data_IF_954453477194
#
_entry.id   IF_954453477194
#
_cell.length_a   1.000
_cell.length_b   1.000
_cell.length_c   1.000
_cell.angle_alpha   90.00
_cell.angle_beta   90.00
_cell.angle_gamma   90.00
#
_symmetry.space_group_name_H-M   'P 1'
#
loop_
_entity.id
_entity.type
_entity.pdbx_description
1 polymer ?
#
# COMPACT_ATOMS: atom_id res chain seq x y z
N UNK A 1 -7.77 3.23 12.62
CA UNK A 1 -7.92 2.09 11.34
C UNK A 1 -6.64 2.54 10.28
N UNK A 2 -6.06 2.18 9.76
CA UNK A 2 -5.56 2.89 8.13
C UNK A 2 -5.84 2.26 6.87
N UNK A 3 -6.23 3.05 5.81
CA UNK A 3 -6.53 2.79 4.82
C UNK A 3 -5.86 3.12 3.17
N UNK A 4 -6.27 1.90 3.10
CA UNK A 4 -5.43 2.11 1.41
C UNK A 4 -6.27 2.71 0.53
N UNK A 5 -6.50 3.98 0.65
CA UNK A 5 -7.06 4.95 -0.10
C UNK A 5 -7.22 6.53 0.16
N UNK A 6 -7.28 7.56 -0.63
CA UNK A 6 -7.94 8.57 0.00
C UNK A 6 -8.67 9.39 0.54
N UNK A 7 -8.17 9.63 1.76
CA UNK A 7 -8.73 10.18 2.72
C UNK A 7 -9.30 11.41 2.57
N UNK A 8 -8.62 12.65 2.38
CA UNK A 8 -8.31 13.94 2.78
C UNK A 8 -7.91 14.23 1.13
N UNK A 9 -8.97 15.22 0.18
CA UNK A 9 -8.31 15.11 -1.32
C UNK A 9 -9.41 17.13 -1.29
N UNK A 10 -8.46 17.55 -0.89
CA UNK A 10 -8.79 19.11 -1.34
C UNK A 10 -8.99 19.94 -2.49
N UNK A 11 -8.01 19.23 -3.18
CA UNK A 11 -7.36 19.47 -4.44
C UNK A 11 -9.04 19.24 -5.77
N UNK A 12 -9.14 20.64 -6.69
CA UNK A 12 -10.08 20.67 -7.61
C UNK A 12 -9.19 19.69 -8.40
N UNK A 13 -8.24 19.71 -8.99
CA UNK A 13 -7.28 18.98 -10.21
C UNK A 13 -5.88 19.30 -9.50
N UNK A 14 -5.30 17.99 -10.43
CA UNK A 14 -3.22 17.75 -10.32
C UNK A 14 -3.05 16.75 -9.01
N UNK A 15 -1.55 17.13 -8.40
CA UNK A 15 -1.44 15.86 -7.70
C UNK A 15 -1.43 16.29 -6.35
N UNK A 16 -1.93 15.92 -5.08
CA UNK A 16 -1.47 16.63 -4.09
C UNK A 16 -0.33 16.63 -3.48
N UNK A 17 -0.22 17.29 -2.21
CA UNK A 17 1.53 17.24 -1.85
C UNK A 17 2.11 16.59 -1.57
N UNK A 18 0.64 15.51 -0.59
CA UNK A 18 1.08 13.94 0.20
C UNK A 18 1.80 12.97 -0.97
N UNK A 19 1.31 13.43 -2.02
CA UNK A 19 1.73 12.68 -3.14
C UNK A 19 2.77 12.34 -4.23
N UNK A 20 3.53 13.68 -4.15
CA UNK A 20 4.60 14.59 -5.03
C UNK A 20 5.98 14.32 -3.54
N UNK A 21 5.39 14.09 -2.59
CA UNK A 21 6.56 14.16 -1.26
C UNK A 21 6.95 12.36 -1.55
N UNK A 22 5.66 11.70 -1.69
CA UNK A 22 6.15 10.02 -1.39
C UNK A 22 6.85 9.74 -3.35
N UNK A 23 6.63 9.99 -4.26
CA UNK A 23 7.20 10.13 -5.71
C UNK A 23 8.22 10.54 -5.18
N UNK A 24 8.86 11.64 -4.34
CA UNK A 24 10.00 12.07 -4.04
C UNK A 24 10.62 11.43 -3.43
N UNK A 25 10.40 10.71 -2.74
CA UNK A 25 11.11 9.60 -1.50
C UNK A 25 11.35 8.32 -2.10
N UNK A 26 10.10 7.63 -2.95
CA UNK A 26 10.21 6.38 -3.26
C UNK A 26 10.17 5.99 -4.79
N UNK A 27 10.37 7.37 -5.58
CA UNK A 27 10.44 7.25 -6.96
C UNK A 27 11.33 6.42 -7.71
N UNK A 28 12.47 6.31 -7.34
CA UNK A 28 13.62 5.93 -7.06
C UNK A 28 13.60 4.26 -7.34
N UNK A 29 12.55 3.80 -6.51
CA UNK A 29 12.20 2.07 -6.46
C UNK A 29 11.05 1.84 -7.37
N UNK A 30 11.04 2.57 -8.53
CA UNK A 30 9.68 2.62 -9.38
C UNK A 30 8.15 2.49 -8.57
N UNK A 31 8.08 3.32 -7.44
CA UNK A 31 7.02 3.55 -6.83
C UNK A 31 6.42 4.98 -7.28
N UNK A 32 5.02 4.74 -7.96
CA UNK A 32 4.25 5.55 -8.61
C UNK A 32 2.97 5.95 -7.95
N UNK A 33 2.52 7.34 -7.03
CA UNK A 33 1.07 7.67 -7.01
C UNK A 33 0.40 7.68 -8.15
N UNK A 34 -1.48 7.19 -7.48
CA UNK A 34 -2.24 7.65 -8.25
C UNK A 34 -2.76 8.83 -7.80
N UNK A 35 -2.54 9.60 -8.84
CA UNK A 35 -3.07 10.95 -8.84
C UNK A 35 -4.90 11.40 -7.87
N UNK A 36 -5.23 11.94 -7.09
CA UNK A 36 -6.38 11.71 -6.54
C UNK A 36 -6.83 13.64 -6.48
N UNK A 37 -8.17 13.77 -6.69
CA UNK A 37 -8.50 15.09 -7.27
C UNK A 37 -9.89 14.71 -7.53
N UNK A 38 -10.34 16.31 -6.59
CA UNK A 38 -12.00 15.91 -6.92
C UNK A 38 -12.48 16.24 -8.30
N UNK A 39 -11.63 16.67 -9.66
CA UNK A 39 -12.20 16.68 -11.00
C UNK A 39 -12.80 14.89 -10.99
N UNK A 40 -12.39 13.73 -10.06
CA UNK A 40 -12.66 12.50 -10.29
C UNK A 40 -13.46 12.39 -9.23
N UNK A 41 -15.06 11.90 -9.93
CA UNK A 41 -16.29 12.06 -8.96
C UNK A 41 -16.02 11.31 -8.17
N UNK A 42 -15.35 10.20 -7.74
CA UNK A 42 -15.18 8.98 -6.43
C UNK A 42 -14.31 9.60 -5.64
N UNK A 43 -13.91 10.87 -5.92
CA UNK A 43 -12.60 11.70 -4.54
C UNK A 43 -13.68 12.65 -4.49
N UNK A 44 -14.88 12.63 -5.03
CA UNK A 44 -15.98 14.09 -4.30
C UNK A 44 -17.50 13.46 -3.27
N UNK A 45 -17.24 13.04 -1.91
CA UNK A 45 -16.29 12.85 -1.42
C UNK A 45 -14.96 11.42 -1.63
N UNK A 46 -14.27 11.17 -1.10
CA UNK A 46 -13.33 10.67 -1.18
C UNK A 46 -14.84 9.27 -0.06
N UNK A 47 -14.73 8.30 0.00
CA UNK A 47 -15.15 6.85 0.06
C UNK A 47 -14.44 6.80 1.51
N UNK A 48 -13.34 7.05 1.08
CA UNK A 48 -13.15 6.67 2.68
C UNK A 48 -12.80 8.05 3.57
N UNK A 49 -13.09 9.30 3.49
CA UNK A 49 -13.63 10.56 3.88
C UNK A 49 -14.89 10.06 4.43
N UNK A 50 -15.80 9.48 4.06
CA UNK A 50 -17.33 9.27 4.02
C UNK A 50 -17.13 8.25 5.35
N UNK A 51 -16.41 7.23 5.08
CA UNK A 51 -16.43 6.42 5.98
C UNK A 51 -15.83 6.48 7.31
N UNK A 52 -14.84 7.31 7.46
CA UNK A 52 -14.47 8.08 8.30
C UNK A 52 -15.32 9.18 9.40
N UNK A 53 -16.09 10.05 8.18
CA UNK A 53 -17.35 10.78 9.28
C UNK A 53 -18.27 9.63 9.85
N UNK A 54 -18.39 8.78 9.15
CA UNK A 54 -19.78 7.60 9.50
C UNK A 54 -19.69 7.03 10.68
N UNK A 55 -18.07 6.87 11.31
CA UNK A 55 -17.76 6.29 12.51
C UNK A 55 -17.09 7.15 13.38
N UNK A 56 -17.08 8.30 13.04
CA UNK A 56 -16.66 9.14 13.98
C UNK A 56 -14.57 9.20 14.15
N UNK A 57 -14.30 8.71 13.43
CA UNK A 57 -12.41 8.62 12.95
C UNK A 57 -12.43 10.11 12.91
N UNK A 58 -11.30 10.74 13.14
CA UNK A 58 -10.56 12.27 12.68
C UNK A 58 -9.31 11.80 11.86
N UNK A 59 -9.56 12.49 10.79
CA UNK A 59 -8.72 12.63 9.59
C UNK A 59 -7.30 12.93 9.78
N UNK A 60 -7.26 13.72 11.30
CA UNK A 60 -5.91 14.59 12.02
C UNK A 60 -5.34 13.12 12.39
N UNK A 61 -3.73 12.23 11.53
CA UNK A 61 -3.41 11.49 12.56
C UNK A 61 -2.79 11.91 13.68
N UNK A 62 -2.69 12.85 14.49
CA UNK A 62 -1.95 13.15 15.36
C UNK A 62 -3.25 13.47 16.77
N UNK A 63 -4.47 13.45 16.06
CA UNK A 63 -6.00 13.66 17.15
C UNK A 63 -5.29 12.54 18.41
N UNK A 64 -6.22 13.06 19.46
CA UNK A 64 -5.87 12.11 20.59
C UNK A 64 -7.22 10.80 20.76
N UNK A 65 -7.22 11.10 19.92
CA UNK A 65 -8.71 9.29 19.56
C UNK A 65 -8.85 8.93 18.88
N UNK A 66 -10.29 8.36 18.37
CA UNK A 66 -9.81 7.13 17.27
C UNK A 66 -9.20 7.91 15.86
N UNK A 67 -8.63 7.26 15.16
CA UNK A 67 -8.05 8.37 14.00
C UNK A 67 -8.52 7.55 12.55
N UNK A 68 -8.49 7.98 11.57
CA UNK A 68 -8.62 6.77 9.91
C UNK A 68 -7.31 7.80 9.73
N UNK A 69 -5.94 6.79 9.27
CA UNK A 69 -4.63 7.39 8.21
C UNK A 69 -4.87 6.60 7.14
N UNK A 70 -4.94 7.89 6.37
CA UNK A 70 -4.43 7.16 4.68
C UNK A 70 -3.23 6.66 4.76
N UNK A 71 -2.96 5.57 4.43
CA UNK A 71 -1.81 4.49 3.91
C UNK A 71 -1.43 4.52 2.51
N UNK A 72 0.28 4.06 2.31
CA UNK A 72 0.63 3.10 1.06
C UNK A 72 1.27 1.80 1.03
N UNK A 73 0.86 0.95 0.85
CA UNK A 73 1.25 -0.57 0.57
C UNK A 73 2.20 -0.79 0.49
N UNK A 74 2.13 -0.30 -0.82
CA UNK A 74 3.60 -0.55 -1.41
C UNK A 74 5.19 0.15 -1.46
N UNK A 75 4.78 1.26 -0.86
CA UNK A 75 5.91 2.16 0.11
C UNK A 75 6.03 1.85 1.37
N UNK A 76 5.39 0.81 2.15
CA UNK A 76 5.46 0.10 3.26
C UNK A 76 6.46 -0.75 3.17
N UNK A 77 5.86 -2.02 1.78
CA UNK A 77 6.71 -3.19 1.71
C UNK A 77 8.21 -2.51 0.96
N UNK A 78 8.53 -1.78 0.80
CA UNK A 78 9.89 -1.05 0.13
C UNK A 78 10.83 -0.72 1.67
N UNK A 79 9.85 0.47 2.58
CA UNK A 79 10.29 1.09 3.49
C UNK A 79 10.82 0.00 4.62
N UNK A 80 9.70 -1.23 5.21
CA UNK A 80 10.01 -2.09 6.14
C UNK A 80 10.95 -3.03 6.13
N UNK A 81 10.19 -3.56 4.23
CA UNK A 81 11.41 -4.80 4.32
C UNK A 81 12.65 -4.96 3.27
N UNK A 82 12.89 -3.69 3.13
CA UNK A 82 14.40 -3.10 2.29
C UNK A 82 14.41 -3.86 1.14
N UNK A 83 13.01 -3.41 0.15
CA UNK A 83 12.67 -3.67 -0.65
C UNK A 83 13.35 -3.00 -1.93
N UNK A 84 14.34 -3.62 -2.96
CA UNK A 84 15.16 -2.51 -3.78
C UNK A 84 13.98 -2.07 -5.08
N UNK A 85 12.89 -2.67 -4.81
CA UNK A 85 12.10 -2.17 -5.82
C UNK A 85 10.41 -2.19 -5.31
N UNK A 86 9.60 -1.61 -5.78
CA UNK A 86 8.10 -1.69 -5.91
C UNK A 86 8.07 -3.54 -6.31
N UNK A 87 7.15 -4.37 -5.15
CA UNK A 87 7.12 -6.04 -5.60
C UNK A 87 5.62 -5.89 -6.43
N UNK A 88 5.90 -6.26 -7.71
CA UNK A 88 4.97 -6.35 -9.30
C UNK A 88 3.49 -7.32 -8.56
N UNK A 89 2.83 -7.54 -7.59
CA UNK A 89 1.71 -8.83 -7.27
C UNK A 89 0.65 -7.91 -7.52
N UNK A 90 0.13 -6.47 -7.72
CA UNK A 90 -0.76 -6.06 -8.12
C UNK A 90 -1.63 -6.13 -9.55
N UNK A 91 -2.46 -6.53 -10.20
CA UNK A 91 -2.71 -6.63 -11.63
C UNK A 91 -1.85 -5.20 -12.36
N UNK A 92 -1.66 -5.47 -13.60
CA UNK A 92 -1.40 -4.58 -14.50
C UNK A 92 -1.31 -5.13 -16.38
N UNK A 93 -1.87 -4.20 -17.14
CA UNK A 93 -2.18 -4.81 -18.37
C UNK A 93 -0.70 -5.69 -19.09
N UNK A 94 0.55 -5.25 -18.17
CA UNK A 94 1.64 -6.37 -19.08
C UNK A 94 2.47 -7.31 -17.83
N UNK A 95 1.61 -7.44 -17.41
CA UNK A 95 1.95 -8.39 -16.16
C UNK A 95 1.39 -9.36 -16.30
N UNK A 96 2.68 -10.52 -16.66
CA UNK A 96 2.20 -11.67 -16.51
C UNK A 96 1.93 -12.90 -15.16
N UNK A 97 1.17 -13.60 -15.46
CA UNK A 97 0.76 -14.80 -14.03
C UNK A 97 1.94 -14.54 -13.09
N UNK A 98 2.83 -15.72 -13.91
CA UNK A 98 4.00 -16.35 -13.35
C UNK A 98 4.82 -15.19 -12.37
N UNK A 99 4.98 -13.81 -13.15
CA UNK A 99 5.26 -12.45 -12.31
C UNK A 99 4.40 -12.65 -11.04
N UNK A 100 3.11 -12.43 -11.07
CA UNK A 100 2.31 -11.79 -9.60
C UNK A 100 2.16 -13.24 -8.58
N UNK A 101 2.53 -14.24 -9.65
CA UNK A 101 2.66 -15.47 -8.27
C UNK A 101 3.77 -15.74 -7.06
N UNK A 102 4.97 -15.43 -8.60
CA UNK A 102 6.24 -14.63 -7.86
C UNK A 102 6.18 -14.23 -6.98
N UNK A 103 5.44 -12.86 -7.02
CA UNK A 103 5.48 -11.75 -6.22
C UNK A 103 4.90 -12.07 -4.98
N UNK A 104 3.17 -12.30 -4.79
CA UNK A 104 2.63 -12.83 -3.85
C UNK A 104 3.26 -13.77 -2.92
N UNK A 105 3.90 -14.98 -3.08
CA UNK A 105 4.81 -15.62 -2.59
C UNK A 105 5.66 -14.71 -1.91
N UNK A 106 6.64 -13.98 -2.41
CA UNK A 106 6.94 -13.14 -1.74
C UNK A 106 6.40 -12.56 -0.76
N UNK A 107 5.32 -11.50 -1.03
CA UNK A 107 4.18 -10.83 -0.57
C UNK A 107 4.18 -11.50 0.88
N UNK A 108 3.58 -12.92 0.75
CA UNK A 108 3.29 -14.05 1.73
C UNK A 108 4.44 -14.29 3.31
N UNK A 109 5.52 -14.40 2.34
CA UNK A 109 6.92 -14.51 3.21
C UNK A 109 7.14 -13.03 3.75
N UNK A 110 7.01 -12.06 3.23
CA UNK A 110 6.84 -10.84 3.82
C UNK A 110 5.87 -10.41 5.06
N UNK A 111 4.63 -10.62 4.79
CA UNK A 111 3.64 -10.83 5.94
C UNK A 111 3.89 -11.61 6.99
N UNK A 112 4.02 -12.73 6.59
CA UNK A 112 4.61 -14.33 8.06
C UNK A 112 5.40 -13.64 8.72
N UNK A 113 6.49 -13.07 7.96
CA UNK A 113 7.92 -12.32 9.20
C UNK A 113 6.98 -11.64 10.01
N UNK A 114 6.19 -10.81 10.26
CA UNK A 114 5.85 -10.19 11.03
C UNK A 114 5.63 -10.91 12.46
N UNK A 115 5.95 -10.57 13.35
CA UNK A 115 5.93 -11.85 14.33
C UNK A 115 4.57 -11.16 14.93
N UNK A 116 4.06 -9.66 15.19
CA UNK A 116 2.85 -9.30 15.69
C UNK A 116 2.00 -9.44 14.59
N UNK A 117 1.75 -9.44 13.69
CA UNK A 117 0.56 -9.89 13.19
C UNK A 117 -0.07 -11.39 13.27
N UNK A 118 0.96 -12.81 14.01
CA UNK A 118 0.21 -13.61 14.13
C UNK A 118 -0.14 -14.70 13.37
N UNK A 119 0.34 -14.48 12.03
CA UNK A 119 -0.50 -15.10 11.01
C UNK A 119 -0.20 -16.36 10.89
N UNK A 120 0.97 -17.22 10.72
CA UNK A 120 1.32 -18.74 10.73
C UNK A 120 0.47 -19.49 11.51
N UNK A 121 0.08 -19.95 11.09
CA UNK A 121 -1.12 -21.04 12.03
C UNK A 121 -2.16 -20.76 12.23
N UNK A 122 -2.95 -19.07 11.99
CA UNK A 122 -3.99 -18.43 12.19
C UNK A 122 -4.94 -19.23 10.94
N UNK A 123 -6.34 -19.78 10.75
CA UNK A 123 -6.70 -20.87 10.14
C UNK A 123 -7.30 -20.30 8.67
N UNK A 124 -7.83 -18.51 9.03
CA UNK A 124 -8.24 -17.71 7.95
C UNK A 124 -6.91 -17.23 6.97
N UNK A 125 -6.08 -17.50 7.56
CA UNK A 125 -5.02 -16.85 6.68
C UNK A 125 -4.42 -17.77 6.20
N UNK A 126 -3.71 -19.50 6.62
CA UNK A 126 -3.67 -20.60 6.00
C UNK A 126 -4.65 -21.15 4.73
N UNK A 127 -6.31 -20.66 4.96
CA UNK A 127 -6.61 -20.60 3.75
C UNK A 127 -6.54 -19.50 2.44
N UNK A 128 -6.37 -18.19 3.24
CA UNK A 128 -5.66 -17.43 2.12
C UNK A 128 -4.57 -17.79 1.60
N UNK A 129 -3.54 -17.90 2.11
CA UNK A 129 -2.26 -18.83 1.54
C UNK A 129 -1.84 -19.73 0.64
N UNK A 130 -2.97 -20.42 1.17
CA UNK A 130 -2.96 -21.96 0.09
C UNK A 130 -4.09 -21.51 -1.19
N UNK A 131 -4.37 -20.51 -1.04
CA UNK A 131 -5.67 -20.14 -2.16
C UNK A 131 -4.31 -19.11 -3.19
N UNK A 132 -3.71 -18.40 -2.52
CA UNK A 132 -2.50 -17.77 -3.37
C UNK A 132 -1.21 -18.76 -4.06
N UNK A 133 -0.93 -19.45 -3.49
CA UNK A 133 -0.10 -20.75 -3.85
C UNK A 133 -1.08 -21.54 -4.74
N UNK A 134 -2.19 -22.51 -4.31
CA UNK A 134 -2.78 -22.62 -5.51
C UNK A 134 -3.29 -22.20 -6.90
N UNK A 135 -3.32 -20.58 -7.45
CA UNK A 135 -3.84 -19.90 -7.61
C UNK A 135 -3.09 -19.94 -9.21
N UNK A 136 -3.94 -20.47 -10.03
CA UNK A 136 -3.61 -20.84 -11.63
C UNK A 136 -4.37 -19.41 -12.63
N UNK A 137 -4.90 -19.04 -12.06
CA UNK A 137 -5.53 -18.19 -12.73
C UNK A 137 -5.76 -16.41 -12.44
N UNK A 138 -5.94 -15.38 -12.92
CA UNK A 138 -5.01 -13.89 -12.60
C UNK A 138 -6.21 -13.36 -11.84
N UNK A 139 -7.83 -14.08 -11.78
CA UNK A 139 -9.13 -13.91 -10.94
C UNK A 139 -8.84 -13.92 -9.52
N UNK A 140 -8.08 -15.51 -9.53
CA UNK A 140 -7.92 -16.21 -8.35
C UNK A 140 -6.72 -15.63 -7.15
N UNK A 141 -6.02 -14.47 -7.74
CA UNK A 141 -4.94 -13.46 -7.70
C UNK A 141 -5.74 -12.18 -7.02
N UNK A 142 -5.99 -11.55 -7.77
CA UNK A 142 -6.94 -10.42 -8.08
C UNK A 142 -8.00 -10.75 -6.44
N UNK A 143 -8.48 -11.85 -6.10
CA UNK A 143 -9.30 -12.16 -4.64
C UNK A 143 -8.45 -11.56 -3.43
N UNK A 144 -6.84 -12.40 -3.63
CA UNK A 144 -5.97 -12.06 -2.72
C UNK A 144 -5.83 -10.72 -2.18
N UNK A 145 -5.80 -10.08 -3.58
CA UNK A 145 -5.26 -8.85 -3.42
C UNK A 145 -5.50 -7.74 -2.08
N UNK A 146 -6.70 -7.34 -2.14
CA UNK A 146 -7.37 -6.70 -1.35
C UNK A 146 -7.10 -7.45 0.36
N UNK A 147 -7.44 -8.18 0.35
CA UNK A 147 -7.07 -8.94 1.85
C UNK A 147 -5.26 -9.11 2.16
N UNK A 148 -4.53 -9.36 1.33
CA UNK A 148 -3.01 -8.74 1.99
C UNK A 148 -3.02 -7.26 2.07
N UNK A 149 -2.78 -6.45 1.40
CA UNK A 149 -3.38 -5.13 1.53
C UNK A 149 -3.97 -5.00 2.80
N UNK A 150 -4.99 -5.77 3.27
CA UNK A 150 -6.02 -5.04 4.30
C UNK A 150 -5.06 -5.57 5.60
N UNK A 151 -4.12 -7.05 5.34
CA UNK A 151 -3.09 -6.96 6.84
C UNK A 151 -2.13 -6.04 6.98
N UNK A 152 -1.80 -5.58 5.56
CA UNK A 152 -0.67 -4.86 5.81
C UNK A 152 -1.05 -3.22 6.28
N UNK A 153 -2.59 -2.68 5.90
CA UNK A 153 -2.87 -1.92 6.37
C UNK A 153 -2.94 -2.01 8.03
N UNK A 154 -3.17 -3.46 8.18
CA UNK A 154 -3.82 -3.43 9.65
C UNK A 154 -2.53 -3.23 11.07
N UNK A 155 -1.24 -3.63 9.96
CA UNK A 155 0.03 -3.52 10.27
C UNK A 155 0.66 -2.29 10.74
N UNK A 156 -0.12 -1.48 9.62
CA UNK A 156 0.69 0.09 9.51
C UNK A 156 -0.48 0.92 10.76
N UNK A 157 -1.50 0.39 10.83
CA UNK A 157 -2.51 0.78 11.95
C UNK A 157 -2.00 0.28 13.34
N UNK A 158 -1.17 -0.40 13.19
CA UNK A 158 -1.08 -1.30 14.63
C UNK A 158 0.42 -0.12 14.63
N UNK A 159 1.59 -0.14 14.24
CA UNK A 159 2.70 0.74 14.01
C UNK A 159 2.59 2.37 14.83
N UNK A 160 1.45 2.86 13.50
CA UNK A 160 0.78 4.32 14.10
C UNK A 160 0.46 4.10 15.60
N UNK A 161 -0.29 3.13 15.98
CA UNK A 161 -0.89 3.14 17.44
C UNK A 161 0.24 2.89 18.54
N UNK A 162 1.59 2.35 18.26
CA UNK A 162 2.46 1.44 19.09
C UNK A 162 3.51 2.77 19.78
N UNK A 163 3.93 3.16 17.92
CA UNK A 163 4.97 3.90 17.78
C UNK A 163 5.37 4.81 16.56
N UNK A 164 4.35 5.34 16.38
CA UNK A 164 3.79 6.29 15.45
C UNK A 164 5.34 7.59 15.00
N UNK A 165 6.48 7.71 15.46
CA UNK A 165 7.97 7.71 15.21
C UNK A 165 8.74 6.74 14.17
N UNK A 166 8.10 5.45 14.38
CA UNK A 166 8.31 4.68 13.56
C UNK A 166 7.89 4.79 11.49
N UNK A 167 6.96 5.65 11.51
CA UNK A 167 6.48 6.04 10.18
C UNK A 167 6.50 7.38 10.00
N UNK A 168 6.09 7.97 8.93
CA UNK A 168 6.24 9.41 8.32
C UNK A 168 4.84 9.61 7.88
N UNK A 169 4.49 10.99 7.76
CA UNK A 169 3.73 12.02 7.75
C UNK A 169 3.83 12.82 6.58
N UNK A 170 3.53 11.79 4.84
CA UNK A 170 3.66 12.82 3.97
C UNK A 170 2.91 13.26 3.50
N UNK A 171 2.86 15.33 3.47
CA UNK A 171 1.71 16.01 3.65
C UNK A 171 1.26 16.41 4.65
N UNK A 172 0.20 17.24 4.90
CA UNK A 172 -0.23 17.90 5.83
C UNK A 172 -1.26 17.58 6.48
N UNK A 173 -2.06 16.81 7.02
CA UNK A 173 -3.01 16.88 7.79
C UNK A 173 -4.54 18.19 7.58
N UNK A 174 -5.23 18.14 7.19
CA UNK A 174 -6.12 18.78 6.30
C UNK A 174 -6.06 19.47 5.06
N UNK A 175 -4.84 18.87 4.47
CA UNK A 175 -4.41 18.83 2.88
C UNK A 175 -4.40 17.62 2.47
N UNK A 176 -4.22 16.90 2.67
CA UNK A 176 -3.99 15.46 2.40
C UNK A 176 -2.82 15.19 3.18
N UNK A 177 -3.04 13.73 4.09
CA UNK A 177 -1.33 13.43 4.00
C UNK A 177 -1.70 12.03 3.82
N UNK A 178 -0.43 11.13 3.70
CA UNK A 178 -0.70 9.70 3.69
C UNK A 178 0.93 9.43 4.79
N UNK A 179 0.54 8.46 5.34
CA UNK A 179 1.55 7.64 6.27
C UNK A 179 2.31 6.58 6.05
N UNK A 180 3.22 6.78 5.83
CA UNK A 180 4.15 5.45 5.38
C UNK A 180 5.57 5.70 5.67
N UNK A 181 6.41 3.96 5.87
CA UNK A 181 7.85 4.49 6.16
C UNK A 181 8.65 5.49 5.83
N UNK A 182 9.61 6.23 6.55
CA UNK A 182 10.64 7.21 6.17
C UNK A 182 11.11 7.06 4.75
N UNK A 183 11.66 7.81 3.94
CA UNK A 183 12.63 7.89 3.18
C UNK A 183 13.42 6.58 3.15
N UNK A 184 13.42 5.76 2.44
CA UNK A 184 14.44 4.72 2.72
C UNK A 184 15.66 4.97 2.02
N UNK A 185 17.07 4.48 3.40
CA UNK A 185 18.25 4.60 2.69
C UNK A 185 18.97 3.33 2.03
N UNK A 186 18.24 2.62 1.61
CA UNK A 186 18.85 1.30 1.46
C UNK A 186 19.30 1.16 -0.35
N UNK A 187 19.84 0.30 -0.76
CA UNK A 187 20.05 0.90 -1.92
C UNK A 187 18.85 0.21 -2.73
N UNK A 188 18.54 0.89 -4.24
CA UNK A 188 17.58 0.38 -5.20
C UNK A 188 18.03 -0.84 -5.99
N UNK A 189 17.06 -2.06 -6.43
CA UNK A 189 17.40 -2.83 -7.40
C UNK A 189 18.34 -2.29 -8.53
N UNK A 190 18.80 -3.37 -9.39
CA UNK A 190 18.92 -2.63 -11.06
C UNK A 190 18.00 -3.24 -11.81
N UNK A 191 16.87 -2.53 -12.87
CA UNK A 191 16.16 -2.91 -13.50
C UNK A 191 15.94 -4.20 -14.10
N UNK A 192 14.86 -4.89 -14.09
CA UNK A 192 15.00 -6.27 -14.97
C UNK A 192 15.59 -5.47 -16.61
N UNK A 193 16.42 -6.54 -17.21
CA UNK A 193 16.44 -6.04 -18.62
C UNK A 193 15.32 -6.64 -19.16
N UNK A 194 14.08 -5.53 -20.05
CA UNK A 194 13.94 -5.95 -21.02
C UNK A 194 13.81 -7.13 -21.71
N UNK A 195 12.95 -7.93 -21.72
CA UNK A 195 13.23 -9.42 -22.65
C UNK A 195 13.23 -9.13 -23.66
N UNK A 196 14.43 -9.64 -24.36
CA UNK A 196 14.19 -8.93 -26.05
C UNK A 196 13.45 -9.85 -26.74
N UNK A 197 12.29 -9.11 -27.42
CA UNK A 197 11.37 -9.63 -27.69
C UNK A 197 11.93 -10.53 -28.86
N UNK A 198 11.08 -11.43 -29.19
CA UNK A 198 11.56 -12.38 -30.16
C UNK A 198 11.65 -12.02 -31.70
N UNK A 199 12.57 -11.73 -32.48
CA UNK A 199 12.60 -10.57 -33.66
C UNK A 199 11.44 -11.75 -34.55
N UNK A 200 10.44 -11.13 -34.86
CA UNK A 200 9.85 -11.49 -36.56
C UNK A 200 10.48 -11.88 -37.33
#
# INVERSE_FOLDING_TARGET
VAVDAPLEVPNATGTRACERALASAYGRYGLGCHVANRSRPWFDPPRGETLARRHGWSLDPYAGGPVAIEVYPHAALIGLFGLGRVLPYKAKARRDLATRQTAFAQLLALLESVAELGLPGHPDWEEQAAAVRAATRPVHLERAEDRLDAVLCADLARRWATGPATLHVYGTPGEGAVVAPPPPTHPRAPRPAAAAAPGY
#
